data_IF_140662950457
#
_entry.id   IF_140662950457
#
_cell.length_a   1.000
_cell.length_b   1.000
_cell.length_c   1.000
_cell.angle_alpha   90.00
_cell.angle_beta   90.00
_cell.angle_gamma   90.00
#
_symmetry.space_group_name_H-M   'P 1'
#
loop_
_entity.id
_entity.type
_entity.pdbx_description
1 polymer ?
#
# COMPACT_ATOMS: atom_id res chain seq x y z
N UNK A 1 -43.68 12.19 46.17
CA UNK A 1 -42.67 11.89 45.47
C UNK A 1 -43.81 11.23 44.30
N UNK A 2 -43.62 12.34 43.26
CA UNK A 2 -44.36 12.68 42.19
C UNK A 2 -43.58 11.26 41.02
N UNK A 3 -43.67 9.70 40.92
CA UNK A 3 -43.37 8.60 40.44
C UNK A 3 -43.90 9.46 39.00
N UNK A 4 -43.23 9.79 37.85
CA UNK A 4 -44.05 10.05 36.89
C UNK A 4 -44.06 8.50 36.39
N UNK A 5 -45.14 7.76 36.31
CA UNK A 5 -45.66 6.66 35.74
C UNK A 5 -45.15 7.04 34.39
N UNK A 6 -43.98 6.11 33.27
CA UNK A 6 -43.31 5.92 32.57
C UNK A 6 -44.46 5.47 31.42
N UNK A 7 -45.05 6.34 30.74
CA UNK A 7 -46.49 5.81 30.31
C UNK A 7 -45.94 5.29 28.74
N UNK A 8 -46.66 4.25 28.69
CA UNK A 8 -46.06 3.32 27.47
C UNK A 8 -45.63 4.38 25.69
N UNK A 9 -46.35 5.84 25.90
CA UNK A 9 -45.54 6.90 25.00
C UNK A 9 -44.38 7.31 25.28
N UNK A 10 -43.72 7.64 26.42
CA UNK A 10 -42.66 7.81 27.47
C UNK A 10 -42.05 6.88 26.84
N UNK A 11 -41.86 5.63 26.74
CA UNK A 11 -40.85 4.08 27.02
C UNK A 11 -41.32 4.74 25.30
N UNK A 12 -42.05 4.41 24.28
CA UNK A 12 -41.56 4.11 22.96
C UNK A 12 -40.89 5.14 22.58
N UNK A 13 -41.20 6.23 22.64
CA UNK A 13 -40.32 7.90 22.69
C UNK A 13 -38.86 7.91 22.94
N UNK A 14 -38.19 7.44 24.21
CA UNK A 14 -36.98 6.97 24.53
C UNK A 14 -36.39 5.77 24.02
N UNK A 15 -36.87 4.60 23.38
CA UNK A 15 -36.53 3.44 22.29
C UNK A 15 -36.49 3.92 21.30
N UNK A 16 -37.07 4.97 20.57
CA UNK A 16 -36.93 5.64 19.06
C UNK A 16 -35.31 6.70 19.07
N UNK A 17 -35.53 7.06 20.85
CA UNK A 17 -34.37 8.49 20.62
C UNK A 17 -33.27 7.56 20.75
N UNK A 18 -32.80 6.17 21.38
CA UNK A 18 -31.86 5.62 21.83
C UNK A 18 -31.39 4.56 20.24
N UNK A 19 -32.38 4.46 19.70
CA UNK A 19 -32.14 3.78 18.10
C UNK A 19 -31.63 4.81 17.43
N UNK A 20 -32.14 6.25 17.19
CA UNK A 20 -31.14 7.72 16.06
C UNK A 20 -30.25 7.50 17.30
N UNK A 21 -30.10 7.57 18.36
CA UNK A 21 -28.44 7.78 18.84
C UNK A 21 -27.46 7.00 18.28
N UNK A 22 -27.96 5.49 18.49
CA UNK A 22 -26.88 4.64 17.75
C UNK A 22 -26.43 4.66 16.55
N UNK A 23 -27.42 4.90 15.51
CA UNK A 23 -27.39 5.09 13.96
C UNK A 23 -26.49 6.37 14.11
N UNK A 24 -26.97 7.71 14.94
CA UNK A 24 -25.60 8.91 14.45
C UNK A 24 -24.58 8.78 14.92
N UNK A 25 -24.43 7.91 15.90
CA UNK A 25 -22.96 7.40 16.94
C UNK A 25 -22.29 6.11 15.71
N UNK A 26 -22.54 5.80 15.13
CA UNK A 26 -22.51 4.36 13.87
C UNK A 26 -22.09 5.14 12.81
N UNK A 27 -22.85 6.11 12.52
CA UNK A 27 -22.27 6.82 11.32
C UNK A 27 -21.46 7.95 11.62
N UNK A 28 -20.84 8.36 12.67
CA UNK A 28 -19.97 9.00 12.96
C UNK A 28 -18.70 8.35 12.72
N UNK A 29 -18.49 7.03 13.72
CA UNK A 29 -17.46 6.56 13.97
C UNK A 29 -16.98 5.80 12.28
N UNK A 30 -18.05 5.36 11.51
CA UNK A 30 -17.66 5.18 10.48
C UNK A 30 -17.14 6.40 9.39
N UNK A 31 -17.63 7.56 9.49
CA UNK A 31 -16.98 8.54 9.04
C UNK A 31 -15.37 8.40 9.45
N UNK A 32 -15.06 8.74 10.68
CA UNK A 32 -13.95 9.18 11.26
C UNK A 32 -12.96 7.80 10.80
N UNK A 33 -13.42 6.83 10.46
CA UNK A 33 -12.67 5.44 10.07
C UNK A 33 -12.19 5.06 8.83
N UNK A 34 -13.21 6.05 8.16
CA UNK A 34 -12.45 6.24 6.60
C UNK A 34 -12.15 7.15 5.86
N UNK A 35 -12.21 8.15 6.93
CA UNK A 35 -10.96 9.65 6.66
C UNK A 35 -9.48 8.93 7.33
N UNK A 36 -9.49 8.37 8.00
CA UNK A 36 -7.89 7.57 8.50
C UNK A 36 -7.55 6.66 7.55
N UNK A 37 -8.45 5.90 7.06
CA UNK A 37 -8.02 5.03 5.54
C UNK A 37 -7.56 5.74 4.58
N UNK A 38 -7.99 6.96 4.05
CA UNK A 38 -8.24 7.72 3.01
C UNK A 38 -7.12 8.58 3.19
N UNK A 39 -6.30 9.14 4.57
CA UNK A 39 -5.67 9.60 4.96
C UNK A 39 -4.13 9.08 5.09
N UNK A 40 -4.57 7.23 5.56
CA UNK A 40 -3.08 6.66 4.95
C UNK A 40 -2.79 6.03 3.95
N UNK A 41 -3.94 5.81 3.03
CA UNK A 41 -3.94 4.87 2.00
C UNK A 41 -3.41 5.83 0.78
N UNK A 42 -4.43 6.80 0.62
CA UNK A 42 -4.41 8.45 -0.27
C UNK A 42 -4.92 7.77 -1.60
N UNK A 43 -4.38 7.61 -2.90
CA UNK A 43 -4.80 7.20 -4.21
C UNK A 43 -5.57 5.96 -3.81
N UNK A 44 -5.01 5.03 -2.90
CA UNK A 44 -5.26 3.66 -3.25
C UNK A 44 -6.23 3.16 -2.36
N UNK A 45 -6.84 4.40 -1.63
CA UNK A 45 -8.18 4.31 -0.85
C UNK A 45 -9.32 4.45 -1.60
N UNK A 46 -8.98 5.50 -2.85
CA UNK A 46 -10.14 6.22 -3.54
C UNK A 46 -9.47 4.75 -4.97
N UNK A 47 -8.73 4.13 -5.17
CA UNK A 47 -9.07 3.15 -5.97
C UNK A 47 -9.41 1.65 -5.42
N UNK A 48 -9.47 1.46 -4.43
CA UNK A 48 -10.28 0.42 -4.12
C UNK A 48 -11.60 0.71 -3.38
N UNK A 49 -11.54 1.95 -3.41
CA UNK A 49 -13.76 1.86 -3.50
C UNK A 49 -14.26 1.77 -4.96
N UNK A 50 -13.06 2.44 -5.80
CA UNK A 50 -13.66 2.59 -7.10
C UNK A 50 -13.78 1.09 -7.72
N UNK A 51 -13.29 0.11 -7.56
CA UNK A 51 -12.96 -1.40 -7.56
C UNK A 51 -14.20 -1.91 -7.09
N UNK A 52 -13.95 -2.51 -5.77
CA UNK A 52 -15.51 -3.04 -4.86
C UNK A 52 -17.17 -2.12 -5.18
N UNK A 53 -17.10 -0.55 -5.48
CA UNK A 53 -18.20 0.09 -6.02
C UNK A 53 -19.00 0.02 -4.29
N UNK A 54 -18.32 0.24 -3.02
CA UNK A 54 -18.92 0.17 -1.65
C UNK A 54 -17.78 0.40 -0.92
N UNK A 55 -17.67 1.52 -0.14
CA UNK A 55 -16.99 2.30 0.59
C UNK A 55 -16.71 1.21 1.97
N UNK A 56 -17.82 0.60 2.50
CA UNK A 56 -17.50 -0.17 3.74
C UNK A 56 -17.01 -1.56 3.02
N UNK A 57 -16.62 -1.97 1.86
CA UNK A 57 -16.61 -3.14 1.30
C UNK A 57 -14.80 -3.04 1.01
N UNK A 58 -14.65 -1.64 0.86
CA UNK A 58 -13.16 -1.26 0.51
C UNK A 58 -12.69 -0.98 1.60
N UNK A 59 -12.72 -0.17 2.83
CA UNK A 59 -12.85 -0.01 4.17
C UNK A 59 -11.80 -1.46 4.94
N UNK A 60 -12.90 -2.34 4.59
CA UNK A 60 -13.00 -3.66 4.93
C UNK A 60 -11.72 -4.53 4.38
N UNK A 61 -11.39 -4.34 3.04
CA UNK A 61 -10.17 -4.78 2.46
C UNK A 61 -8.83 -4.24 2.86
N UNK A 62 -9.16 -2.59 2.73
CA UNK A 62 -7.94 -1.95 3.43
C UNK A 62 -7.10 -3.01 4.84
N UNK A 63 -8.81 -2.34 5.67
CA UNK A 63 -7.86 -3.20 7.01
C UNK A 63 -7.30 -4.72 7.20
N UNK A 64 -8.10 -5.82 6.41
CA UNK A 64 -7.47 -7.00 6.16
C UNK A 64 -6.09 -6.88 5.25
N UNK A 65 -5.50 -6.10 4.62
CA UNK A 65 -4.21 -5.66 4.08
C UNK A 65 -3.48 -5.47 5.11
N UNK A 66 -3.81 -3.89 5.76
CA UNK A 66 -3.12 -4.15 7.00
C UNK A 66 -2.98 -4.84 8.06
N UNK A 67 -3.79 -5.94 8.31
CA UNK A 67 -3.91 -7.35 9.39
C UNK A 67 -3.02 -7.99 8.65
N UNK A 68 -2.80 -8.49 7.32
CA UNK A 68 -1.84 -9.29 6.83
C UNK A 68 -0.66 -9.18 6.89
N UNK A 69 -0.28 -7.55 6.51
CA UNK A 69 0.82 -6.77 6.24
C UNK A 69 1.84 -6.92 8.08
N UNK A 70 1.18 -6.44 8.97
CA UNK A 70 1.40 -6.75 10.49
C UNK A 70 1.78 -8.23 10.83
N UNK A 71 1.64 -9.08 10.03
CA UNK A 71 2.43 -10.81 10.25
C UNK A 71 3.58 -10.94 10.08
N UNK A 72 3.87 -9.81 9.15
CA UNK A 72 5.41 -10.22 8.76
C UNK A 72 6.26 -8.80 9.01
N UNK A 73 7.28 -9.27 9.89
CA UNK A 73 8.55 -8.11 10.49
C UNK A 73 9.22 -7.42 9.36
N UNK A 74 8.99 -5.86 9.25
CA UNK A 74 9.64 -5.13 9.17
C UNK A 74 10.88 -5.38 8.93
N UNK A 75 11.47 -5.81 8.00
CA UNK A 75 13.39 -5.62 7.74
C UNK A 75 14.35 -4.59 7.53
N UNK A 76 15.19 -3.83 7.82
CA UNK A 76 15.86 -2.83 7.58
C UNK A 76 16.86 -3.48 6.68
N UNK A 77 17.68 -2.60 5.69
CA UNK A 77 18.63 -3.19 4.94
C UNK A 77 19.77 -2.04 5.42
N UNK A 78 20.38 -3.74 5.58
CA UNK A 78 22.09 -2.97 5.66
C UNK A 78 22.55 -1.97 4.91
N UNK A 79 23.24 -0.64 5.10
CA UNK A 79 23.98 -0.26 4.59
C UNK A 79 24.21 -0.02 3.66
N UNK A 80 25.71 -1.36 3.58
CA UNK A 80 26.53 -1.95 2.58
C UNK A 80 25.46 -2.71 1.21
N UNK A 81 24.42 -3.37 1.91
CA UNK A 81 23.63 -4.32 1.11
C UNK A 81 22.81 -3.37 0.07
N UNK A 82 22.48 -1.77 0.62
CA UNK A 82 21.76 -0.64 -0.15
C UNK A 82 22.57 -0.70 -1.16
N UNK A 83 24.08 0.17 -0.98
CA UNK A 83 25.04 -0.09 -1.93
C UNK A 83 25.10 -0.57 -3.01
N UNK A 84 25.51 -1.84 -2.58
CA UNK A 84 25.15 -2.91 -4.04
C UNK A 84 23.77 -2.61 -4.56
N UNK A 85 22.79 -2.96 -3.59
CA UNK A 85 21.67 -2.90 -4.45
C UNK A 85 21.33 -1.31 -5.88
N UNK A 86 21.76 -0.09 -5.51
CA UNK A 86 22.15 1.16 -6.03
C UNK A 86 22.82 0.99 -6.88
N UNK A 87 24.16 0.10 -7.09
CA UNK A 87 25.11 -0.12 -7.96
C UNK A 87 24.36 -1.06 -9.21
N UNK A 88 23.75 -2.10 -8.73
CA UNK A 88 22.64 -2.94 -9.71
C UNK A 88 21.70 -2.10 -10.43
N UNK A 89 21.12 -0.93 -9.48
CA UNK A 89 20.09 -0.09 -10.40
C UNK A 89 20.84 0.71 -11.22
N UNK A 90 21.96 1.20 -10.94
CA UNK A 90 22.92 2.04 -11.95
C UNK A 90 23.12 1.31 -13.45
N UNK A 91 23.58 -0.28 -13.15
CA UNK A 91 23.84 -0.93 -14.04
C UNK A 91 23.20 -1.24 -15.13
N UNK A 92 21.64 -1.52 -14.52
CA UNK A 92 20.28 -1.44 -15.52
C UNK A 92 20.52 -0.15 -16.38
N UNK A 93 20.42 0.57 -15.61
CA UNK A 93 19.97 1.75 -16.41
C UNK A 93 20.91 2.38 -18.01
N UNK A 94 22.11 1.65 -17.07
CA UNK A 94 23.40 2.00 -18.28
C UNK A 94 23.07 1.50 -19.57
N UNK A 95 22.64 0.05 -19.44
CA UNK A 95 22.45 -0.72 -20.16
C UNK A 95 20.91 -0.77 -20.96
N UNK A 96 20.21 0.04 -20.53
CA UNK A 96 18.74 0.38 -21.30
C UNK A 96 18.81 0.92 -22.47
N UNK A 97 19.50 1.83 -23.31
CA UNK A 97 19.63 1.75 -24.51
C UNK A 97 19.93 0.58 -25.38
N UNK A 98 20.87 0.02 -24.99
CA UNK A 98 20.77 -1.17 -26.07
C UNK A 98 20.04 -2.58 -25.82
N UNK A 99 19.44 -2.79 -24.36
CA UNK A 99 19.19 -3.76 -23.56
C UNK A 99 17.62 -3.50 -23.15
N UNK A 100 16.95 -2.89 -23.80
CA UNK A 100 15.35 -2.45 -22.92
C UNK A 100 14.90 -3.40 -22.36
N UNK A 101 14.49 -4.69 -23.19
CA UNK A 101 13.82 -5.82 -22.20
C UNK A 101 14.51 -6.60 -21.14
N UNK A 102 15.43 -6.79 -21.32
CA UNK A 102 16.29 -7.20 -20.26
C UNK A 102 16.07 -6.17 -18.79
N UNK A 103 16.70 -4.88 -19.33
CA UNK A 103 16.83 -4.23 -17.97
C UNK A 103 15.60 -3.96 -17.30
N UNK A 104 14.27 -3.94 -18.05
CA UNK A 104 13.16 -4.05 -17.21
C UNK A 104 12.78 -5.53 -16.58
N UNK A 105 13.15 -6.78 -16.79
CA UNK A 105 13.03 -7.99 -16.26
C UNK A 105 14.06 -7.81 -15.08
N UNK A 106 15.35 -7.17 -15.16
CA UNK A 106 16.35 -7.09 -14.08
C UNK A 106 16.23 -6.54 -13.38
N UNK A 107 15.05 -5.68 -13.37
CA UNK A 107 14.59 -4.36 -12.71
C UNK A 107 12.85 -4.76 -11.97
N UNK A 108 12.35 -5.45 -12.39
CA UNK A 108 11.12 -6.31 -11.81
C UNK A 108 11.93 -7.29 -10.82
N UNK A 109 12.71 -7.76 -11.16
CA UNK A 109 13.87 -9.17 -10.31
C UNK A 109 14.52 -8.16 -9.13
N UNK A 110 15.01 -7.18 -9.08
CA UNK A 110 15.64 -6.62 -8.07
C UNK A 110 14.93 -6.14 -6.90
N UNK A 111 13.69 -5.16 -7.82
CA UNK A 111 12.80 -4.99 -6.71
C UNK A 111 12.04 -6.00 -6.23
N UNK A 112 11.74 -6.99 -6.71
CA UNK A 112 11.33 -8.02 -5.52
C UNK A 112 12.46 -9.02 -4.72
N UNK A 113 13.78 -8.76 -4.96
CA UNK A 113 14.14 -9.46 -4.28
C UNK A 113 14.94 -8.03 -3.17
N UNK A 114 14.49 -7.12 -3.46
CA UNK A 114 14.80 -6.20 -1.97
C UNK A 114 13.59 -5.89 -1.17
N UNK A 115 12.55 -5.99 -1.92
CA UNK A 115 10.99 -6.70 -1.09
C UNK A 115 11.25 -7.55 -0.32
N UNK A 116 11.44 -9.02 -0.25
CA UNK A 116 12.03 -9.65 0.53
C UNK A 116 13.25 -10.02 1.44
N UNK A 117 14.02 -8.81 0.88
CA UNK A 117 14.89 -8.98 2.00
C UNK A 117 13.96 -7.49 2.97
N UNK A 118 12.81 -6.49 2.63
CA UNK A 118 12.55 -5.91 3.29
C UNK A 118 11.30 -6.26 4.20
N UNK A 119 11.20 -8.05 4.67
CA UNK A 119 10.32 -8.59 4.81
C UNK A 119 8.75 -8.85 4.38
N UNK A 120 8.85 -8.47 2.94
CA UNK A 120 7.67 -9.21 1.98
C UNK A 120 7.74 -10.14 1.68
N UNK A 121 6.23 -11.26 1.88
CA UNK A 121 6.56 -12.61 1.48
C UNK A 121 6.19 -12.26 -0.03
N UNK A 122 6.89 -13.76 -0.37
CA UNK A 122 7.07 -14.09 -1.95
C UNK A 122 5.50 -14.64 -2.35
N UNK A 123 4.85 -14.08 -2.26
CA UNK A 123 3.75 -14.47 -2.71
C UNK A 123 3.12 -14.12 -3.98
N UNK A 124 1.78 -14.26 -4.48
CA UNK A 124 1.62 -13.78 -6.23
C UNK A 124 1.23 -11.94 -6.42
N UNK A 125 1.63 -11.54 -7.30
CA UNK A 125 1.73 -10.32 -7.20
C UNK A 125 1.46 -9.54 -6.69
N UNK A 126 -0.43 -9.68 -6.93
CA UNK A 126 -1.60 -8.69 -6.24
C UNK A 126 -1.31 -8.78 -4.71
N UNK A 127 -1.14 -10.08 -3.98
CA UNK A 127 -1.17 -10.33 -2.53
C UNK A 127 -0.18 -9.36 -1.76
N UNK A 128 1.09 -9.10 -3.15
CA UNK A 128 2.34 -8.43 -2.53
C UNK A 128 1.90 -7.32 -3.24
N UNK A 129 1.49 -6.21 -4.33
CA UNK A 129 0.88 -5.06 -3.83
C UNK A 129 -0.09 -4.75 -3.02
N UNK A 130 -0.81 -5.61 -2.42
CA UNK A 130 -1.83 -5.34 -1.83
C UNK A 130 -0.61 -5.00 -0.29
N UNK A 131 -0.09 -5.51 0.25
CA UNK A 131 1.10 -5.61 1.30
C UNK A 131 1.25 -4.29 0.70
N UNK A 132 2.11 -4.42 0.11
CA UNK A 132 3.18 -2.88 -0.44
C UNK A 132 2.32 -1.59 0.00
N UNK A 133 0.97 -1.56 -0.39
CA UNK A 133 -0.28 -0.48 -0.55
C UNK A 133 0.40 0.01 0.96
N UNK A 134 -0.41 -0.79 1.85
CA UNK A 134 -0.01 -0.80 3.45
C UNK A 134 1.07 0.55 3.85
N UNK A 135 2.90 0.30 3.35
CA UNK A 135 3.70 1.06 3.58
C UNK A 135 3.61 1.75 2.80
N UNK A 136 3.46 1.85 1.41
CA UNK A 136 3.82 2.77 0.06
C UNK A 136 2.76 2.91 -0.56
N UNK A 137 1.38 3.77 -0.04
CA UNK A 137 0.25 3.67 -0.74
C UNK A 137 0.54 4.53 -1.98
N UNK A 138 1.32 5.75 -1.94
CA UNK A 138 2.18 6.69 -3.36
C UNK A 138 2.30 5.80 -4.03
N UNK A 139 3.33 4.99 -4.28
CA UNK A 139 4.00 4.38 -5.52
C UNK A 139 3.37 2.74 -5.86
N UNK A 140 2.53 2.25 -5.22
CA UNK A 140 2.07 1.46 -5.64
C UNK A 140 1.46 0.59 -6.56
N UNK A 141 0.94 2.15 -6.85
CA UNK A 141 -0.13 1.66 -8.52
C UNK A 141 1.25 1.99 -9.45
N UNK A 142 2.76 2.67 -9.31
CA UNK A 142 3.48 2.82 -10.40
C UNK A 142 4.08 1.13 -10.35
N UNK A 143 3.93 0.31 -9.44
CA UNK A 143 4.34 -1.30 -9.26
C UNK A 143 3.94 -1.59 -10.05
N UNK A 144 2.38 -1.67 -9.79
CA UNK A 144 1.20 -2.33 -10.51
C UNK A 144 1.73 -1.77 -12.73
N UNK A 145 1.83 -0.95 -12.27
CA UNK A 145 2.06 -0.32 -13.80
C UNK A 145 3.38 -1.14 -14.62
N UNK A 146 4.40 -0.83 -13.60
CA UNK A 146 5.85 -1.45 -14.32
C UNK A 146 5.32 -2.74 -14.46
N UNK A 147 4.62 -3.72 -13.36
CA UNK A 147 4.89 -5.38 -13.56
C UNK A 147 3.84 -5.60 -14.44
N UNK A 148 2.59 -4.97 -15.15
CA UNK A 148 1.90 -5.06 -16.30
C UNK A 148 2.67 -4.87 -17.76
N UNK A 149 3.69 -3.88 -17.46
CA UNK A 149 4.24 -4.10 -18.76
C UNK A 149 5.57 -4.76 -18.74
N UNK A 150 6.08 -5.26 -17.42
CA UNK A 150 7.39 -6.53 -17.33
C UNK A 150 6.38 -7.47 -17.98
N UNK A 151 4.98 -8.01 -17.78
CA UNK A 151 4.50 -9.47 -18.28
C UNK A 151 4.02 -8.66 -19.75
N UNK A 152 3.94 -8.05 -20.35
CA UNK A 152 4.24 -7.76 -21.79
C UNK A 152 5.26 -8.13 -22.30
N UNK A 153 6.32 -7.31 -21.55
CA UNK A 153 7.67 -7.60 -22.32
C UNK A 153 8.10 -8.94 -22.72
N UNK A 154 7.68 -9.94 -21.61
CA UNK A 154 7.94 -11.39 -21.32
C UNK A 154 7.27 -11.82 -22.65
N UNK A 155 5.68 -11.61 -23.33
CA UNK A 155 5.44 -11.79 -23.98
C UNK A 155 5.64 -11.72 -25.58
N UNK A 156 6.94 -10.50 -25.65
CA UNK A 156 7.18 -9.78 -26.31
C UNK A 156 6.58 -8.54 -27.58
N UNK A 157 5.38 -7.92 -26.15
CA UNK A 157 4.13 -7.28 -26.80
C UNK A 157 4.56 -6.06 -26.59
N UNK A 158 5.90 -5.31 -25.39
CA UNK A 158 5.62 -4.34 -25.19
C UNK A 158 6.55 -3.20 -26.02
N UNK A 159 6.04 -1.95 -26.35
CA UNK A 159 6.90 -0.96 -26.77
C UNK A 159 7.89 -0.36 -26.18
N UNK A 160 9.01 -0.31 -26.70
CA UNK A 160 10.40 0.51 -25.81
C UNK A 160 9.94 2.00 -25.20
N UNK A 161 9.27 2.47 -25.76
CA UNK A 161 8.55 3.45 -24.60
C UNK A 161 7.44 2.94 -23.52
N UNK A 162 7.03 1.64 -23.25
CA UNK A 162 6.46 1.37 -22.56
C UNK A 162 7.26 0.76 -21.74
N UNK A 163 8.86 0.11 -21.97
CA UNK A 163 9.58 0.06 -21.63
C UNK A 163 10.54 0.68 -20.62
N UNK A 164 10.74 1.94 -21.32
CA UNK A 164 10.84 3.62 -20.79
C UNK A 164 10.26 3.74 -19.15
N UNK A 165 9.00 3.78 -19.33
CA UNK A 165 7.90 4.15 -18.14
C UNK A 165 8.33 3.24 -16.98
N UNK A 166 8.38 1.72 -17.25
CA UNK A 166 8.20 0.46 -16.36
C UNK A 166 9.48 0.87 -15.54
N UNK A 167 11.08 1.54 -16.11
CA UNK A 167 12.04 1.48 -15.44
C UNK A 167 11.50 2.54 -14.31
N UNK A 168 10.66 3.64 -15.01
CA UNK A 168 10.57 4.74 -14.19
C UNK A 168 9.62 4.51 -13.23
N UNK A 169 9.18 3.87 -13.16
CA UNK A 169 7.97 3.01 -12.34
C UNK A 169 8.57 2.37 -11.60
N UNK A 170 9.52 1.47 -11.66
CA UNK A 170 10.13 0.74 -10.87
C UNK A 170 11.21 1.31 -9.91
N UNK A 171 11.60 2.07 -10.56
CA UNK A 171 12.54 3.54 -9.74
C UNK A 171 11.50 4.25 -8.71
N UNK A 172 10.75 4.29 -8.83
CA UNK A 172 10.11 5.43 -8.30
C UNK A 172 9.98 4.49 -6.55
N UNK A 173 9.28 3.18 -6.91
CA UNK A 173 9.32 2.11 -5.75
C UNK A 173 10.36 1.81 -4.69
N UNK A 174 11.58 1.14 -5.88
CA UNK A 174 13.11 1.08 -5.35
C UNK A 174 13.25 2.32 -4.80
N UNK A 175 13.51 3.47 -4.80
CA UNK A 175 14.25 4.86 -4.04
C UNK A 175 12.90 4.84 -2.96
N UNK A 176 12.05 4.38 -2.68
CA UNK A 176 11.35 4.23 -1.69
C UNK A 176 11.91 3.10 -0.66
N UNK A 177 11.98 2.22 -1.17
CA UNK A 177 12.54 0.41 -0.71
C UNK A 177 13.67 1.07 -0.05
N UNK A 178 15.01 2.10 -0.89
CA UNK A 178 15.83 1.93 0.00
C UNK A 178 16.12 2.90 1.00
N UNK A 179 15.21 4.17 1.04
CA UNK A 179 15.20 5.74 1.78
C UNK A 179 14.93 5.16 3.16
N UNK A 180 13.91 4.51 3.17
CA UNK A 180 12.85 3.86 4.41
C UNK A 180 13.82 3.43 5.56
N UNK A 181 14.79 2.72 4.93
CA UNK A 181 15.85 2.28 6.37
C UNK A 181 17.01 3.65 6.44
N UNK A 182 16.96 4.54 5.69
CA UNK A 182 18.32 5.54 6.23
C UNK A 182 17.17 6.55 7.04
N UNK A 183 15.91 6.60 7.07
CA UNK A 183 15.13 7.83 7.93
C UNK A 183 15.49 6.71 8.97
N UNK A 184 15.20 5.75 9.28
CA UNK A 184 15.19 4.92 11.12
C UNK A 184 16.27 4.79 11.24
N UNK A 185 17.67 4.61 10.61
CA UNK A 185 18.99 4.71 11.06
C UNK A 185 19.58 5.93 11.66
N UNK A 186 19.02 7.13 11.23
CA UNK A 186 19.55 8.04 11.61
C UNK A 186 18.64 8.32 12.91
N UNK A 187 17.29 8.01 13.88
CA UNK A 187 16.57 8.27 14.12
C UNK A 187 17.01 7.38 15.67
N UNK A 188 17.66 6.21 14.86
CA UNK A 188 18.08 5.07 15.79
C UNK A 188 19.51 5.84 16.72
N UNK A 189 20.64 6.89 15.86
CA UNK A 189 21.71 7.46 16.07
C UNK A 189 21.57 8.58 17.27
N UNK A 190 20.23 9.30 16.70
CA UNK A 190 19.70 10.42 17.23
C UNK A 190 19.06 10.27 18.90
N UNK A 191 19.03 8.72 18.89
CA UNK A 191 18.32 8.52 20.62
C UNK A 191 19.33 8.09 21.79
N UNK A 192 20.48 7.75 21.25
CA UNK A 192 21.38 7.38 22.02
C UNK A 192 22.68 8.01 22.22
#
# INVERSE_FOLDING_TARGET
MLVLAISPATIVLIVIAVILLVIVFSMLARQQSNKRLEDRFGPEYKRTVAATGDRAAAARELRDREKHRKRFERRDLDPALRNRYRERWRAIELRFIDEPAACVREADDLVTEVMTKRGYPIDEFDQRADDLSVDYPAVVENYRQAHRIANANERGTASTEELRKALVYYRSLFAELLNDADTRTQRLKETG
#
